data_IF_150271455994
#
_entry.id   IF_150271455994
#
_cell.length_a   1.000
_cell.length_b   1.000
_cell.length_c   1.000
_cell.angle_alpha   90.00
_cell.angle_beta   90.00
_cell.angle_gamma   90.00
#
_symmetry.space_group_name_H-M   'P 1'
#
loop_
_entity.id
_entity.type
_entity.pdbx_description
1 polymer ?
#
# COMPACT_ATOMS: atom_id res chain seq x y z
N UNK A 1 48.52 -58.38 -15.29
CA UNK A 1 49.29 -59.47 -15.15
C UNK A 1 50.63 -58.56 -14.18
N UNK A 2 51.13 -59.17 -12.93
CA UNK A 2 50.90 -59.04 -11.70
C UNK A 2 51.98 -58.26 -10.87
N UNK A 3 51.52 -59.03 -9.53
CA UNK A 3 51.92 -59.30 -8.21
C UNK A 3 52.03 -57.97 -7.08
N UNK A 4 51.84 -58.10 -5.90
CA UNK A 4 51.53 -58.99 -5.11
C UNK A 4 52.33 -58.90 -3.49
N UNK A 5 52.22 -59.02 -2.73
CA UNK A 5 52.35 -58.90 -1.06
C UNK A 5 52.92 -58.00 -0.57
N UNK A 6 52.94 -57.83 0.82
CA UNK A 6 52.80 -59.15 1.75
C UNK A 6 52.63 -58.25 3.17
N UNK A 7 51.61 -58.67 4.50
CA UNK A 7 51.94 -58.87 5.66
C UNK A 7 52.97 -58.22 6.48
N UNK A 8 53.04 -57.61 7.68
CA UNK A 8 52.60 -59.07 8.84
C UNK A 8 52.73 -57.95 10.19
N UNK A 9 51.94 -58.11 10.83
CA UNK A 9 51.96 -58.42 12.07
C UNK A 9 52.54 -57.48 13.50
N UNK A 10 51.46 -57.75 14.37
CA UNK A 10 52.05 -56.82 15.79
C UNK A 10 51.20 -56.57 16.80
N UNK A 11 50.02 -57.24 17.02
CA UNK A 11 49.65 -56.94 18.89
C UNK A 11 50.56 -57.11 19.88
N UNK A 12 50.75 -57.04 20.86
CA UNK A 12 49.43 -56.91 22.13
C UNK A 12 49.62 -55.86 23.40
N UNK A 13 48.84 -55.91 24.04
CA UNK A 13 48.45 -55.72 25.98
C UNK A 13 48.96 -54.27 26.28
N UNK A 14 48.06 -53.64 27.10
CA UNK A 14 47.84 -53.80 28.43
C UNK A 14 46.88 -52.45 28.93
N UNK A 15 45.37 -53.00 29.34
CA UNK A 15 44.59 -52.38 30.25
C UNK A 15 45.18 -51.87 31.41
N UNK A 16 44.43 -51.33 32.46
CA UNK A 16 43.44 -50.50 32.32
C UNK A 16 43.43 -49.20 33.23
N UNK A 17 42.52 -48.13 33.45
CA UNK A 17 41.50 -47.73 34.46
C UNK A 17 40.48 -46.80 33.61
N UNK A 18 39.39 -46.95 34.26
CA UNK A 18 38.20 -46.10 34.18
C UNK A 18 38.31 -45.49 35.62
N UNK A 19 37.52 -44.00 36.19
CA UNK A 19 35.94 -43.93 35.39
C UNK A 19 35.65 -42.32 35.48
N UNK A 20 34.95 -42.14 35.45
CA UNK A 20 33.92 -40.80 35.33
C UNK A 20 33.50 -39.97 34.68
N UNK A 21 32.05 -40.09 34.40
CA UNK A 21 30.99 -39.22 33.97
C UNK A 21 31.25 -37.85 33.62
N UNK A 22 30.54 -38.04 32.13
CA UNK A 22 29.90 -36.49 31.92
C UNK A 22 29.06 -36.85 30.92
N UNK A 23 27.93 -36.06 31.25
CA UNK A 23 26.56 -36.51 29.90
C UNK A 23 26.20 -35.82 28.47
N UNK A 24 25.65 -36.37 27.85
CA UNK A 24 25.63 -36.07 26.45
C UNK A 24 24.88 -34.38 26.00
N UNK A 25 25.48 -34.08 25.77
CA UNK A 25 24.92 -32.67 24.74
C UNK A 25 24.07 -32.86 23.82
N UNK A 26 22.79 -33.14 23.85
CA UNK A 26 22.30 -32.60 22.91
C UNK A 26 22.36 -31.63 21.82
N UNK A 27 22.50 -31.67 20.66
CA UNK A 27 22.38 -30.87 19.43
C UNK A 27 21.15 -30.32 19.17
N UNK A 28 20.77 -29.75 19.80
CA UNK A 28 19.17 -28.98 19.13
C UNK A 28 19.39 -28.49 18.07
N UNK A 29 18.85 -28.95 16.90
CA UNK A 29 19.12 -28.19 15.41
C UNK A 29 18.27 -27.21 15.45
N UNK A 30 18.72 -25.52 15.46
CA UNK A 30 18.09 -24.47 15.33
C UNK A 30 17.55 -24.33 13.94
N UNK A 31 15.82 -24.61 13.97
CA UNK A 31 14.89 -24.05 13.26
C UNK A 31 14.86 -22.23 12.95
N UNK A 32 15.68 -21.58 12.31
CA UNK A 32 15.53 -20.19 11.83
C UNK A 32 14.10 -19.93 11.66
N UNK A 33 13.16 -19.71 12.66
CA UNK A 33 12.20 -19.33 12.52
C UNK A 33 12.19 -17.61 11.99
N UNK A 34 12.31 -16.88 10.55
CA UNK A 34 11.97 -15.94 10.30
C UNK A 34 10.60 -15.65 10.93
N UNK A 35 10.52 -14.82 11.88
CA UNK A 35 9.69 -14.23 12.78
C UNK A 35 9.36 -13.08 11.73
N UNK A 36 8.35 -13.23 11.14
CA UNK A 36 7.69 -11.79 10.11
C UNK A 36 7.26 -10.56 11.42
N UNK A 37 7.86 -9.96 11.91
CA UNK A 37 7.96 -8.39 12.28
C UNK A 37 6.34 -7.80 11.94
N UNK A 38 5.63 -8.25 12.29
CA UNK A 38 4.37 -7.54 12.03
C UNK A 38 4.78 -6.15 12.48
N UNK A 39 5.05 -5.40 11.72
CA UNK A 39 4.94 -3.87 11.99
C UNK A 39 3.42 -3.40 12.62
N UNK A 40 3.39 -3.97 13.48
CA UNK A 40 2.05 -2.89 14.45
C UNK A 40 1.99 -1.26 14.29
N UNK A 41 1.41 -0.77 13.09
CA UNK A 41 1.42 0.60 13.17
C UNK A 41 1.10 1.12 15.09
N UNK A 42 1.57 2.38 15.11
CA UNK A 42 0.67 2.91 16.55
C UNK A 42 -0.80 3.44 16.15
N UNK A 43 -1.59 2.79 17.05
CA UNK A 43 -2.75 3.58 16.42
C UNK A 43 -3.25 4.91 16.28
N UNK A 44 -2.08 5.57 16.66
CA UNK A 44 -2.39 7.07 16.35
C UNK A 44 -1.62 7.33 14.68
N UNK A 45 -1.07 6.67 14.09
CA UNK A 45 -0.49 6.57 13.00
C UNK A 45 -1.60 6.16 11.90
N UNK A 46 -2.34 5.20 12.28
CA UNK A 46 -3.61 4.95 11.54
C UNK A 46 -4.59 5.95 11.32
N UNK A 47 -4.90 6.07 12.21
CA UNK A 47 -6.01 7.61 12.16
C UNK A 47 -5.85 8.57 11.56
N UNK A 48 -4.11 9.38 11.75
CA UNK A 48 -3.80 10.24 10.69
C UNK A 48 -3.55 9.88 9.42
N UNK A 49 -3.32 8.48 8.98
CA UNK A 49 -3.80 8.09 7.26
C UNK A 49 -5.14 7.91 7.35
N UNK A 50 -6.00 7.44 7.67
CA UNK A 50 -7.36 7.62 7.53
C UNK A 50 -7.57 8.75 7.32
N UNK A 51 -7.55 9.81 7.86
CA UNK A 51 -7.94 11.11 7.74
C UNK A 51 -7.62 11.61 6.55
N UNK A 52 -5.88 11.31 5.51
CA UNK A 52 -5.69 11.81 4.50
C UNK A 52 -6.16 10.60 3.52
N UNK A 53 -6.59 9.48 3.41
CA UNK A 53 -7.27 8.80 2.54
C UNK A 53 -9.08 9.23 2.92
N UNK A 54 -9.58 9.83 3.97
CA UNK A 54 -10.97 10.57 3.62
C UNK A 54 -10.58 11.34 3.11
N UNK A 55 -9.65 12.50 2.90
CA UNK A 55 -9.80 13.33 2.23
C UNK A 55 -9.20 13.52 0.66
N UNK A 56 -8.15 12.54 0.50
CA UNK A 56 -7.86 12.24 -0.77
C UNK A 56 -9.05 11.89 -1.71
N UNK A 57 -10.14 10.97 -0.79
CA UNK A 57 -11.34 10.77 -1.74
C UNK A 57 -12.15 11.76 -1.71
N UNK A 58 -12.12 12.36 -1.03
CA UNK A 58 -13.26 13.69 -0.53
C UNK A 58 -12.94 14.47 -2.34
N UNK A 59 -11.38 14.95 -2.37
CA UNK A 59 -10.95 15.93 -3.17
C UNK A 59 -10.86 15.52 -4.41
N UNK A 60 -10.55 14.52 -4.42
CA UNK A 60 -10.14 13.71 -5.78
C UNK A 60 -11.67 12.67 -6.23
N UNK A 61 -12.81 12.80 -6.15
CA UNK A 61 -13.63 12.55 -6.23
C UNK A 61 -14.05 11.64 -7.70
N UNK A 62 -14.13 13.34 -8.42
CA UNK A 62 -14.29 13.36 -9.99
C UNK A 62 -13.61 12.34 -10.87
N UNK A 63 -12.13 12.71 -10.47
CA UNK A 63 -10.94 11.81 -10.93
C UNK A 63 -11.78 10.58 -10.38
N UNK A 64 -11.86 10.24 -9.50
CA UNK A 64 -12.04 8.46 -9.33
C UNK A 64 -13.12 7.85 -10.21
N UNK A 65 -14.27 8.78 -10.26
CA UNK A 65 -15.51 8.53 -11.02
C UNK A 65 -15.11 8.39 -12.65
N UNK A 66 -14.48 9.31 -13.01
CA UNK A 66 -13.74 9.42 -14.64
C UNK A 66 -12.85 8.03 -14.67
N UNK A 67 -11.92 7.31 -14.03
CA UNK A 67 -11.22 6.25 -13.66
C UNK A 67 -12.11 4.73 -13.93
N UNK A 68 -13.17 5.24 -13.10
CA UNK A 68 -14.37 3.70 -12.86
C UNK A 68 -15.03 4.05 -14.15
N UNK A 69 -15.28 4.75 -14.59
CA UNK A 69 -16.03 5.42 -16.00
C UNK A 69 -15.65 4.59 -17.24
N UNK A 70 -13.97 4.70 -17.42
CA UNK A 70 -13.31 4.74 -18.37
C UNK A 70 -12.77 3.18 -18.18
N UNK A 71 -13.22 2.20 -17.58
CA UNK A 71 -12.88 1.13 -17.53
C UNK A 71 -13.55 -0.10 -18.87
N UNK A 72 -13.17 -0.70 -19.36
CA UNK A 72 -13.30 -1.40 -20.68
C UNK A 72 -14.13 -2.58 -20.21
N UNK A 73 -14.99 -2.37 -19.48
CA UNK A 73 -16.15 -3.35 -18.98
C UNK A 73 -16.50 -4.16 -19.93
N UNK A 74 -17.26 -5.45 -19.79
CA UNK A 74 -17.97 -5.95 -21.45
C UNK A 74 -19.42 -5.70 -20.45
N UNK A 75 -19.82 -5.66 -19.15
CA UNK A 75 -21.28 -5.98 -18.63
C UNK A 75 -20.79 -5.45 -17.09
N UNK A 76 -21.76 -4.93 -16.40
CA UNK A 76 -21.50 -4.18 -15.15
C UNK A 76 -21.41 -5.59 -14.40
N UNK A 77 -20.45 -5.19 -13.52
CA UNK A 77 -19.95 -6.54 -12.57
C UNK A 77 -20.94 -6.38 -11.67
N UNK A 78 -20.77 -7.74 -11.02
CA UNK A 78 -22.17 -8.08 -9.94
C UNK A 78 -21.16 -8.21 -8.34
N UNK A 79 -20.10 -8.87 -8.96
CA UNK A 79 -19.36 -9.03 -7.92
C UNK A 79 -17.94 -8.13 -8.15
N UNK A 80 -17.47 -7.51 -7.06
CA UNK A 80 -16.36 -6.56 -6.86
C UNK A 80 -15.60 -6.89 -6.14
N UNK A 81 -14.22 -7.09 -6.06
CA UNK A 81 -13.32 -7.64 -5.17
C UNK A 81 -12.43 -5.78 -4.76
N UNK A 82 -12.80 -5.56 -3.97
CA UNK A 82 -11.05 -4.27 -3.80
C UNK A 82 -10.31 -4.28 -2.62
N UNK A 83 -9.02 -4.43 -3.17
CA UNK A 83 -7.83 -4.77 -2.71
C UNK A 83 -7.17 -3.72 -1.93
N UNK A 84 -6.99 -3.75 -0.76
CA UNK A 84 -6.20 -2.78 0.01
C UNK A 84 -7.51 -1.35 -0.03
N UNK A 85 -8.47 -1.85 0.65
CA UNK A 85 -9.66 -0.75 0.41
C UNK A 85 -9.61 0.20 1.31
N UNK A 86 -9.03 0.51 2.13
CA UNK A 86 -8.79 1.49 2.88
C UNK A 86 -9.89 1.81 3.75
N UNK A 87 -10.24 3.19 3.93
CA UNK A 87 -11.42 3.89 4.45
C UNK A 87 -12.65 3.91 3.24
N UNK A 88 -12.48 2.69 2.36
CA UNK A 88 -13.59 2.45 1.15
C UNK A 88 -13.84 3.53 -0.04
N UNK A 89 -12.98 4.08 -0.24
CA UNK A 89 -12.83 5.26 -1.19
C UNK A 89 -13.27 4.59 -2.70
N UNK A 90 -12.57 3.61 -2.99
CA UNK A 90 -12.92 2.73 -4.04
C UNK A 90 -14.10 2.08 -4.03
N UNK A 91 -14.33 1.23 -3.00
CA UNK A 91 -15.80 1.14 -2.61
C UNK A 91 -17.04 1.35 -2.85
N UNK A 92 -17.32 2.98 -2.62
CA UNK A 92 -18.13 3.57 -2.51
C UNK A 92 -18.11 3.79 -3.89
N UNK A 93 -17.42 4.32 -4.60
CA UNK A 93 -17.25 5.01 -6.09
C UNK A 93 -17.57 3.92 -7.08
N UNK A 94 -17.70 2.56 -6.69
CA UNK A 94 -17.66 1.69 -7.39
C UNK A 94 -19.50 1.30 -7.27
N UNK A 95 -19.78 0.98 -5.71
CA UNK A 95 -21.10 0.85 -5.31
C UNK A 95 -21.81 2.13 -6.32
N UNK A 96 -21.46 3.16 -6.17
CA UNK A 96 -22.52 4.88 -6.80
C UNK A 96 -22.46 4.44 -8.37
N UNK A 97 -21.69 3.68 -9.37
CA UNK A 97 -21.13 3.65 -9.96
C UNK A 97 -22.15 2.42 -11.12
N UNK A 98 -22.16 1.22 -9.74
CA UNK A 98 -22.59 -0.39 -10.36
C UNK A 98 -23.82 -0.31 -9.03
N UNK A 99 -25.00 0.14 -8.96
CA UNK A 99 -25.96 -0.07 -7.95
C UNK A 99 -26.71 -1.22 -8.01
N UNK A 100 -26.18 -2.25 -8.85
CA UNK A 100 -26.67 -3.58 -8.14
C UNK A 100 -25.47 -4.31 -7.65
N UNK A 101 -24.16 -3.98 -7.82
CA UNK A 101 -23.26 -4.51 -7.43
C UNK A 101 -22.90 -5.21 -6.02
N UNK A 102 -22.66 -5.67 -5.27
CA UNK A 102 -21.60 -6.01 -3.71
C UNK A 102 -20.24 -5.89 -3.87
N UNK A 103 -19.63 -5.55 -3.14
CA UNK A 103 -18.59 -5.37 -2.67
C UNK A 103 -17.95 -5.93 -1.74
N UNK A 104 -16.86 -6.82 -1.84
CA UNK A 104 -16.03 -7.80 -0.66
C UNK A 104 -14.84 -6.67 -0.71
N UNK A 105 -14.77 -5.99 0.79
CA UNK A 105 -13.63 -4.71 0.64
C UNK A 105 -12.50 -5.66 1.76
N UNK A 106 -11.56 -5.71 1.31
CA UNK A 106 -10.31 -6.02 1.68
C UNK A 106 -8.83 -5.73 2.23
N UNK A 107 -9.12 -5.43 3.63
CA UNK A 107 -7.54 -4.67 3.95
C UNK A 107 -6.45 -5.15 5.12
N UNK A 108 -5.34 -4.99 5.54
CA UNK A 108 -5.27 -5.62 6.33
C UNK A 108 -5.04 -4.81 7.94
N UNK A 109 -5.90 -3.21 7.72
CA UNK A 109 -6.30 -2.55 9.27
C UNK A 109 -7.54 -2.65 9.52
N UNK A 110 -7.72 -3.20 10.95
CA UNK A 110 -9.09 -3.01 10.94
C UNK A 110 -9.13 -2.52 11.54
N UNK A 111 -9.30 -0.55 11.62
CA UNK A 111 -9.64 0.31 11.91
C UNK A 111 -10.09 1.07 10.49
N UNK A 112 -9.53 0.81 9.46
CA UNK A 112 -9.80 1.06 8.37
C UNK A 112 -11.13 0.70 7.90
N UNK A 113 -10.89 -0.91 8.21
CA UNK A 113 -12.32 -1.32 7.74
C UNK A 113 -13.36 -0.98 9.06
N UNK A 114 -13.49 -1.25 10.15
CA UNK A 114 -14.21 -0.44 10.46
C UNK A 114 -14.66 0.94 10.13
N UNK A 115 -14.03 1.77 10.38
CA UNK A 115 -14.63 3.48 9.18
C UNK A 115 -15.23 3.02 8.04
N UNK A 116 -14.83 2.37 7.16
CA UNK A 116 -15.39 1.77 6.01
C UNK A 116 -17.00 0.77 6.29
N UNK A 117 -16.94 0.67 7.61
CA UNK A 117 -18.52 -0.41 7.89
C UNK A 117 -19.26 0.94 8.21
N UNK A 118 -18.53 1.50 9.22
CA UNK A 118 -19.52 2.82 9.74
C UNK A 118 -20.23 4.10 8.15
N UNK A 119 -19.30 4.01 7.40
CA UNK A 119 -19.56 4.58 6.41
C UNK A 119 -20.48 4.10 5.80
N UNK A 120 -20.31 2.67 5.24
CA UNK A 120 -21.31 1.89 4.70
C UNK A 120 -22.62 1.88 5.39
N UNK A 121 -22.49 1.83 6.62
CA UNK A 121 -23.79 1.86 7.57
C UNK A 121 -24.43 3.29 7.32
N UNK A 122 -23.99 4.74 7.28
CA UNK A 122 -24.36 5.63 6.95
C UNK A 122 -25.13 6.08 5.52
N UNK A 123 -24.28 5.55 4.90
CA UNK A 123 -24.85 5.37 3.22
C UNK A 123 -26.16 4.63 2.86
N UNK A 124 -26.40 3.71 3.85
CA UNK A 124 -27.84 2.24 3.71
C UNK A 124 -26.99 1.61 2.66
N UNK A 125 -25.80 1.06 2.38
CA UNK A 125 -25.22 0.40 2.04
C UNK A 125 -24.27 -0.59 2.34
N UNK A 126 -24.93 -0.93 3.98
CA UNK A 126 -24.53 -2.39 4.75
C UNK A 126 -24.44 -3.57 3.95
N UNK A 127 -25.81 -4.23 3.60
CA UNK A 127 -26.01 -4.98 2.93
C UNK A 127 -25.19 -5.29 1.57
N UNK A 128 -24.79 -4.18 0.76
CA UNK A 128 -24.06 -4.50 0.02
C UNK A 128 -22.68 -4.48 -0.27
N UNK A 129 -21.58 -4.10 1.43
CA UNK A 129 -20.51 -4.23 1.52
C UNK A 129 -19.97 -5.39 2.57
N UNK A 130 -19.39 -6.38 2.06
CA UNK A 130 -18.90 -7.47 3.08
C UNK A 130 -17.34 -6.72 3.59
N UNK A 131 -16.47 -7.02 4.76
CA UNK A 131 -15.52 -6.37 4.82
C UNK A 131 -14.68 -7.87 5.18
N UNK A 132 -13.03 -8.15 4.63
CA UNK A 132 -12.18 -9.23 5.28
C UNK A 132 -11.31 -8.19 5.56
N UNK A 133 -10.76 -8.42 6.86
CA UNK A 133 -9.04 -8.44 7.05
C UNK A 133 -8.69 -9.43 6.85
N UNK A 134 -7.75 -9.13 5.96
CA UNK A 134 -6.07 -9.86 5.20
C UNK A 134 -5.10 -9.07 5.14
N UNK A 135 -4.06 -9.78 4.82
CA UNK A 135 -2.37 -9.43 4.68
C UNK A 135 -2.56 -10.11 3.09
N UNK A 136 -2.33 -9.21 2.30
CA UNK A 136 -2.17 -9.84 0.87
C UNK A 136 -0.99 -10.24 0.76
N UNK A 137 -0.06 -9.52 1.55
CA UNK A 137 1.63 -10.30 1.60
C UNK A 137 1.45 -11.90 1.99
N UNK A 138 0.16 -12.11 2.56
CA UNK A 138 0.17 -13.71 3.28
C UNK A 138 0.34 -14.72 2.38
N UNK A 139 1.37 -15.87 2.49
CA UNK A 139 0.94 -17.00 1.61
C UNK A 139 -0.17 -17.58 1.43
N UNK A 140 -1.56 -17.29 2.09
CA UNK A 140 -2.57 -18.12 1.64
C UNK A 140 -3.55 -16.69 2.04
N UNK A 141 -4.35 -16.01 1.34
CA UNK A 141 -5.45 -15.32 1.05
C UNK A 141 -6.86 -15.97 1.58
N UNK A 142 -7.73 -15.48 1.97
CA UNK A 142 -9.47 -16.28 2.57
C UNK A 142 -9.91 -16.57 0.89
N UNK A 143 -11.27 -16.93 1.63
CA UNK A 143 -12.02 -17.54 0.11
C UNK A 143 -12.76 -15.97 -0.07
N UNK A 144 -12.25 -15.57 -1.05
CA UNK A 144 -13.07 -14.14 -1.84
C UNK A 144 -13.90 -14.14 -2.99
N UNK A 145 -14.13 -15.49 -3.31
CA UNK A 145 -14.78 -15.80 -4.37
C UNK A 145 -14.35 -15.83 -5.82
N UNK A 146 -15.47 -15.39 -6.83
CA UNK A 146 -14.80 -15.69 -8.40
C UNK A 146 -15.35 -13.66 -8.33
N UNK A 147 -14.73 -12.88 -8.02
CA UNK A 147 -15.29 -11.28 -8.80
C UNK A 147 -15.40 -11.18 -10.37
N UNK A 148 -15.99 -10.76 -10.98
CA UNK A 148 -16.17 -10.09 -12.06
C UNK A 148 -15.42 -8.39 -12.60
N UNK A 149 -14.90 -7.61 -10.81
CA UNK A 149 -14.10 -7.04 -11.29
C UNK A 149 -13.38 -6.90 -9.95
N UNK A 150 -11.87 -6.99 -10.11
CA UNK A 150 -10.64 -6.84 -8.72
C UNK A 150 -10.43 -5.33 -9.58
N UNK A 151 -10.41 -4.77 -7.65
CA UNK A 151 -10.36 -3.08 -7.85
C UNK A 151 -8.93 -2.80 -7.01
N UNK A 152 -8.11 -2.68 -7.19
CA UNK A 152 -6.58 -2.12 -6.42
C UNK A 152 -6.09 -0.78 -6.62
N UNK A 153 -6.63 -0.13 -5.74
CA UNK A 153 -6.51 1.78 -5.85
C UNK A 153 -5.61 2.01 -4.52
N UNK A 154 -4.16 2.81 -4.65
CA UNK A 154 -2.93 2.98 -4.19
C UNK A 154 -2.72 2.03 -2.83
N UNK A 155 -2.70 0.68 -3.55
CA UNK A 155 -2.60 -0.65 -2.48
C UNK A 155 -1.29 -1.69 -2.73
N UNK A 156 -1.19 -1.68 -4.09
CA UNK A 156 -0.35 -2.66 -4.45
C UNK A 156 1.34 -2.47 -4.46
N UNK A 157 1.48 -1.21 -4.63
CA UNK A 157 2.68 -0.49 -4.40
C UNK A 157 3.33 -0.88 -2.82
N UNK A 158 2.63 -1.67 -2.16
CA UNK A 158 3.00 -1.83 -0.76
C UNK A 158 3.82 -3.56 -0.72
N UNK A 159 3.45 -4.01 -1.83
CA UNK A 159 3.12 -5.73 -1.66
C UNK A 159 5.11 -6.18 -1.85
N UNK A 160 5.18 -6.89 -1.14
CA UNK A 160 6.78 -7.50 -0.79
C UNK A 160 6.78 -8.31 -1.97
N UNK A 161 6.20 -9.24 -2.60
CA UNK A 161 5.81 -9.68 -3.66
C UNK A 161 4.67 -9.64 -4.47
N UNK A 162 4.69 -8.22 -5.55
CA UNK A 162 3.86 -7.91 -6.38
C UNK A 162 3.53 -9.38 -7.57
N UNK A 163 4.33 -9.36 -8.14
CA UNK A 163 4.47 -10.74 -8.74
C UNK A 163 3.63 -11.77 -8.32
N UNK A 164 3.33 -12.09 -7.20
CA UNK A 164 2.37 -13.29 -6.50
C UNK A 164 1.53 -12.59 -6.25
N UNK A 165 1.33 -11.61 -5.82
CA UNK A 165 -0.58 -11.20 -5.91
C UNK A 165 -1.16 -11.12 -7.19
N UNK A 166 -0.06 -10.72 -7.92
CA UNK A 166 -0.91 -10.67 -9.32
C UNK A 166 -1.12 -11.49 -10.11
N UNK A 167 -0.52 -13.19 -9.67
CA UNK A 167 -0.74 -14.46 -10.01
C UNK A 167 -2.37 -14.77 -9.26
N UNK A 168 -2.21 -14.49 -8.07
CA UNK A 168 -3.66 -14.60 -7.21
C UNK A 168 -4.55 -14.06 -7.50
N UNK A 169 -4.67 -12.78 -7.67
CA UNK A 169 -5.56 -12.01 -8.72
C UNK A 169 -6.19 -12.21 -9.95
N UNK A 170 -5.07 -13.03 -11.02
CA UNK A 170 -5.30 -13.34 -12.19
C UNK A 170 -6.50 -14.81 -12.01
N UNK A 171 -5.73 -15.44 -10.55
CA UNK A 171 -6.50 -16.58 -10.51
C UNK A 171 -7.87 -16.45 -10.08
N UNK A 172 -8.59 -15.57 -9.39
CA UNK A 172 -9.69 -15.62 -8.63
C UNK A 172 -10.50 -14.98 -10.02
N UNK A 173 -9.96 -14.39 -10.80
CA UNK A 173 -11.25 -13.45 -11.61
C UNK A 173 -12.17 -14.56 -12.46
N UNK A 174 -12.87 -14.00 -12.20
CA UNK A 174 -14.09 -14.73 -13.81
C UNK A 174 -13.32 -15.01 -14.94
N UNK A 175 -13.74 -15.97 -15.29
CA UNK A 175 -13.70 -15.98 -16.97
C UNK A 175 -13.14 -14.78 -18.59
N UNK A 176 -14.21 -14.03 -17.92
CA UNK A 176 -14.62 -12.31 -18.36
C UNK A 176 -13.99 -11.25 -17.29
N UNK A 177 -13.97 -11.27 -16.01
CA UNK A 177 -13.48 -10.18 -15.22
C UNK A 177 -12.38 -9.37 -15.77
N UNK A 178 -12.39 -8.31 -14.98
CA UNK A 178 -11.35 -7.39 -15.03
C UNK A 178 -10.46 -6.95 -13.65
N UNK A 179 -9.28 -6.92 -14.16
CA UNK A 179 -8.42 -6.27 -13.08
C UNK A 179 -8.27 -4.85 -13.34
N UNK A 180 -8.43 -3.57 -12.61
CA UNK A 180 -8.05 -2.31 -12.23
C UNK A 180 -7.19 -1.98 -10.93
N UNK A 181 -6.10 -1.82 -12.14
CA UNK A 181 -5.20 -1.24 -10.74
C UNK A 181 -4.92 0.00 -11.23
N UNK A 182 -5.41 1.01 -9.94
CA UNK A 182 -4.38 2.55 -9.98
C UNK A 182 -3.90 2.99 -8.88
N UNK A 183 -2.87 3.42 -9.29
CA UNK A 183 -1.45 3.62 -8.47
C UNK A 183 -0.90 4.92 -8.90
N UNK A 184 0.24 5.60 -7.28
CA UNK A 184 0.55 6.74 -7.61
C UNK A 184 2.11 6.93 -8.39
N UNK A 185 1.91 7.66 -9.32
CA UNK A 185 3.06 7.75 -9.81
C UNK A 185 3.69 8.90 -8.63
N UNK A 186 3.63 9.76 -7.40
CA UNK A 186 4.20 10.12 -6.31
C UNK A 186 2.91 10.63 -5.50
N UNK A 187 3.41 11.08 -4.52
CA UNK A 187 2.68 11.60 -3.14
C UNK A 187 2.19 12.76 -3.72
N UNK A 188 0.65 13.29 -3.53
CA UNK A 188 0.23 14.77 -3.65
C UNK A 188 1.16 15.96 -3.22
N UNK A 189 1.36 16.43 -3.98
CA UNK A 189 1.93 18.38 -3.34
C UNK A 189 0.79 19.33 -3.41
N UNK A 190 0.99 20.40 -2.70
CA UNK A 190 -0.08 21.87 -2.10
C UNK A 190 0.50 22.71 -2.75
N UNK A 191 2.05 23.01 -2.22
CA UNK A 191 2.02 24.33 -2.23
C UNK A 191 2.77 24.49 -3.86
N UNK A 192 2.70 25.67 -4.05
CA UNK A 192 3.22 26.39 -5.34
C UNK A 192 5.29 26.25 -5.02
N UNK A 193 5.95 26.47 -5.99
CA UNK A 193 7.56 25.92 -5.87
C UNK A 193 8.14 26.49 -4.97
N UNK A 194 7.60 27.81 -5.44
CA UNK A 194 8.40 29.34 -4.30
C UNK A 194 7.86 29.19 -3.15
N UNK A 195 6.66 28.64 -2.69
CA UNK A 195 6.36 28.61 -1.33
C UNK A 195 6.88 27.89 -0.67
N UNK A 196 6.75 28.44 0.89
CA UNK A 196 6.65 29.37 1.55
C UNK A 196 7.85 30.42 0.92
N UNK A 197 7.33 32.26 0.87
CA UNK A 197 8.73 33.04 0.46
C UNK A 197 9.91 32.81 1.15
N UNK A 198 9.30 32.46 2.46
CA UNK A 198 11.44 32.93 3.23
C UNK A 198 11.87 31.25 2.79
N UNK A 199 11.34 30.00 2.29
CA UNK A 199 11.80 28.75 2.38
C UNK A 199 11.24 28.10 0.99
N UNK A 200 11.55 28.99 -0.27
CA UNK A 200 11.46 28.41 -1.44
C UNK A 200 11.48 26.79 -2.00
N UNK A 201 10.81 25.99 -2.18
CA UNK A 201 10.96 24.62 -2.57
C UNK A 201 10.77 23.78 -1.47
N UNK A 202 10.25 24.02 -0.11
CA UNK A 202 9.92 23.47 1.06
C UNK A 202 9.18 22.10 0.72
N UNK A 203 8.36 22.04 0.35
CA UNK A 203 7.91 20.91 -0.03
C UNK A 203 8.55 19.47 -0.44
N UNK A 204 9.41 20.24 -1.87
CA UNK A 204 10.49 19.22 -2.38
C UNK A 204 11.34 18.71 -1.66
N UNK A 205 11.98 19.19 -0.85
CA UNK A 205 13.32 18.76 0.47
C UNK A 205 12.16 18.26 1.29
N UNK A 206 11.06 18.43 1.43
CA UNK A 206 10.17 17.66 2.70
C UNK A 206 9.96 16.18 2.35
N UNK A 207 9.66 15.91 0.50
CA UNK A 207 9.35 14.81 0.13
C UNK A 207 10.66 13.97 -0.41
N UNK A 208 11.63 14.66 -0.97
CA UNK A 208 13.26 14.23 -0.63
C UNK A 208 13.67 13.56 0.51
N UNK A 209 13.55 14.25 1.53
CA UNK A 209 13.87 13.48 2.78
C UNK A 209 13.09 12.66 3.22
N UNK A 210 11.89 12.01 2.76
CA UNK A 210 10.85 11.03 3.27
C UNK A 210 11.35 9.84 1.82
N UNK A 211 12.02 9.97 0.96
CA UNK A 211 12.07 9.12 0.03
C UNK A 211 12.90 8.51 -0.12
N UNK A 212 13.65 7.96 0.86
CA UNK A 212 14.70 7.03 1.50
C UNK A 212 14.01 6.00 2.28
N UNK A 213 12.78 6.72 3.11
CA UNK A 213 11.92 5.97 3.91
C UNK A 213 10.76 4.88 3.57
N UNK A 214 10.21 6.11 2.53
CA UNK A 214 9.13 5.10 1.44
C UNK A 214 9.73 4.26 0.41
N UNK A 215 11.13 4.36 0.03
CA UNK A 215 11.48 3.21 -0.80
C UNK A 215 12.16 1.94 0.17
N UNK A 216 11.51 1.93 1.25
CA UNK A 216 11.91 0.95 2.31
C UNK A 216 10.46 0.15 2.45
N UNK A 217 9.38 0.80 2.45
CA UNK A 217 8.38 0.70 2.68
C UNK A 217 7.16 0.68 1.51
N UNK A 218 7.42 1.12 0.57
CA UNK A 218 6.27 0.87 -0.36
C UNK A 218 7.76 1.03 -1.96
N UNK A 219 8.23 -0.04 -2.12
CA UNK A 219 9.70 -0.37 -2.98
C UNK A 219 8.35 -0.52 -4.50
N UNK A 220 7.62 -0.49 -4.73
CA UNK A 220 6.92 -0.22 -5.97
C UNK A 220 6.19 1.08 -6.09
N UNK A 221 6.31 2.08 -5.46
CA UNK A 221 5.63 2.96 -6.13
C UNK A 221 5.97 3.79 -7.24
N UNK A 222 5.11 4.29 -8.14
CA UNK A 222 5.68 4.93 -9.12
C UNK A 222 6.54 3.69 -10.29
N UNK A 223 6.11 2.64 -9.51
CA UNK A 223 6.54 1.10 -10.74
C UNK A 223 5.83 1.46 -11.87
N UNK A 224 6.60 0.84 -13.35
CA UNK A 224 5.36 0.54 -14.18
C UNK A 224 5.32 -0.98 -13.80
N UNK A 225 3.71 -0.86 -13.81
CA UNK A 225 3.22 -2.21 -13.57
C UNK A 225 2.47 -2.54 -14.84
N UNK A 226 2.80 -2.20 -16.29
CA UNK A 226 2.42 -3.08 -17.40
C UNK A 226 3.12 -4.36 -17.22
N UNK A 227 4.57 -3.84 -16.94
CA UNK A 227 5.76 -6.01 -17.49
C UNK A 227 5.40 -6.46 -16.22
N UNK A 228 4.71 -6.16 -15.01
CA UNK A 228 4.36 -6.71 -13.71
C UNK A 228 2.62 -8.31 -13.90
N UNK A 229 1.74 -7.19 -14.32
CA UNK A 229 0.67 -7.46 -14.85
C UNK A 229 0.81 -8.87 -16.35
N UNK A 230 1.68 -8.07 -17.04
CA UNK A 230 1.79 -9.38 -17.99
C UNK A 230 2.79 -10.67 -18.06
N UNK A 231 3.74 -10.60 -16.92
CA UNK A 231 4.40 -11.40 -16.62
C UNK A 231 3.97 -12.37 -15.27
N UNK A 232 2.52 -11.40 -14.87
CA UNK A 232 1.58 -12.69 -14.33
C UNK A 232 0.74 -13.49 -14.70
N UNK A 233 0.92 -13.28 -16.00
CA UNK A 233 -0.10 -13.59 -16.71
C UNK A 233 -1.53 -13.11 -17.51
N UNK A 234 -1.04 -11.87 -16.67
CA UNK A 234 -2.28 -10.91 -17.31
C UNK A 234 -2.41 -10.00 -18.73
N UNK A 235 -3.49 -9.88 -19.35
CA UNK A 235 -3.36 -8.99 -20.07
C UNK A 235 -4.04 -7.82 -20.70
N UNK A 236 -2.86 -6.65 -20.32
CA UNK A 236 -3.43 -5.46 -20.36
C UNK A 236 -4.08 -5.04 -21.78
N UNK A 237 -5.51 -4.68 -21.08
CA UNK A 237 -6.51 -4.14 -22.13
C UNK A 237 -6.79 -2.42 -22.22
N UNK A 238 -5.54 -1.81 -21.44
CA UNK A 238 -5.88 -0.45 -21.29
C UNK A 238 -5.05 0.20 -20.32
N UNK A 239 -4.35 1.12 -20.90
CA UNK A 239 -3.50 2.03 -20.02
C UNK A 239 -4.09 3.59 -20.06
N UNK A 240 -3.49 4.26 -19.05
CA UNK A 240 -3.95 5.67 -18.91
C UNK A 240 -3.27 6.48 -17.54
N UNK A 241 -2.75 7.38 -17.76
CA UNK A 241 -2.39 8.25 -16.98
C UNK A 241 -3.53 9.05 -16.63
N UNK A 242 -3.90 9.87 -15.29
CA UNK A 242 -4.70 10.72 -14.92
C UNK A 242 -3.95 11.75 -14.04
N UNK A 243 -3.55 13.26 -14.42
CA UNK A 243 -3.22 14.06 -14.13
C UNK A 243 -4.45 14.94 -13.11
N UNK A 244 -4.15 15.34 -11.94
CA UNK A 244 -4.84 16.13 -11.29
C UNK A 244 -3.77 17.36 -10.78
N UNK A 245 -4.89 18.50 -11.00
CA UNK A 245 -4.50 19.59 -10.39
C UNK A 245 -5.60 20.25 -10.12
N UNK A 246 -6.29 20.26 -8.67
CA UNK A 246 -7.34 20.95 -7.93
C UNK A 246 -7.26 22.27 -7.18
N UNK A 247 -6.99 23.40 -7.85
CA UNK A 247 -7.19 24.38 -6.87
C UNK A 247 -7.99 24.64 -5.76
N UNK A 248 -7.64 24.90 -4.68
CA UNK A 248 -8.52 25.21 -3.05
C UNK A 248 -9.33 25.98 -3.43
N UNK A 249 -9.34 27.40 -4.72
CA UNK A 249 -10.66 27.85 -5.15
C UNK A 249 -11.41 27.19 -5.90
N UNK A 250 -11.62 25.55 -6.21
CA UNK A 250 -11.94 24.85 -6.69
C UNK A 250 -13.10 23.99 -5.86
N UNK A 251 -12.07 23.31 -4.97
CA UNK A 251 -12.24 22.75 -3.96
C UNK A 251 -11.81 22.79 -2.17
N UNK A 252 -13.02 22.78 -1.68
CA UNK A 252 -12.74 23.88 -0.28
C UNK A 252 -11.94 22.95 0.70
N UNK A 253 -11.93 21.70 0.44
CA UNK A 253 -11.58 20.68 1.26
C UNK A 253 -9.49 20.43 0.78
N UNK A 254 -8.93 20.86 -0.02
CA UNK A 254 -7.25 20.93 -0.62
C UNK A 254 -7.20 21.52 0.28
N UNK A 255 -7.08 22.46 1.24
CA UNK A 255 -6.57 23.02 2.36
C UNK A 255 -6.32 22.49 3.72
N UNK A 256 -7.14 21.31 3.97
CA UNK A 256 -7.02 20.24 5.25
C UNK A 256 -6.70 18.99 4.59
N UNK A 257 -6.80 18.66 3.36
CA UNK A 257 -5.81 17.91 2.47
C UNK A 257 -4.40 18.23 2.81
N UNK A 258 -4.19 19.66 2.12
CA UNK A 258 -2.49 19.76 2.30
C UNK A 258 -2.32 19.81 3.89
N UNK A 259 -2.94 20.19 4.94
CA UNK A 259 -2.26 20.06 6.04
C UNK A 259 -2.21 18.79 6.65
N UNK A 260 -3.49 17.55 6.54
CA UNK A 260 -2.93 16.21 6.97
C UNK A 260 -1.96 15.66 5.74
N UNK A 261 -1.79 16.27 4.97
CA UNK A 261 -0.23 15.61 4.20
C UNK A 261 0.86 16.27 5.03
N UNK A 262 0.78 17.08 5.00
CA UNK A 262 2.48 17.69 5.40
C UNK A 262 2.38 17.25 7.07
N UNK A 263 1.51 17.37 7.87
CA UNK A 263 1.65 17.14 9.11
C UNK A 263 2.18 15.31 8.90
N UNK A 264 1.94 14.59 8.17
CA UNK A 264 2.22 13.15 7.95
C UNK A 264 4.23 13.26 7.69
N UNK A 265 3.80 14.29 7.00
CA UNK A 265 5.41 13.96 6.25
C UNK A 265 6.80 14.85 7.08
N UNK A 266 5.75 15.79 8.03
CA UNK A 266 6.63 16.32 9.12
C UNK A 266 6.87 15.51 10.40
N UNK A 267 6.39 14.45 10.38
CA UNK A 267 6.31 13.43 11.56
C UNK A 267 7.43 12.15 11.04
N UNK A 268 7.43 12.15 9.50
CA UNK A 268 8.29 11.27 9.21
C UNK A 268 9.56 12.08 8.72
N UNK A 269 9.80 12.80 8.36
CA UNK A 269 10.92 13.69 7.93
C UNK A 269 11.79 14.61 9.18
N UNK A 270 11.42 14.64 10.17
CA UNK A 270 11.53 15.45 11.29
C UNK A 270 13.26 15.43 11.56
N UNK A 271 13.23 14.11 11.44
CA UNK A 271 15.27 14.00 11.92
C UNK A 271 16.04 14.07 10.60
N UNK A 272 15.36 14.25 9.27
CA UNK A 272 15.99 14.23 7.95
C UNK A 272 16.17 15.63 7.56
N UNK A 273 15.39 16.61 7.80
CA UNK A 273 15.10 18.33 7.57
C UNK A 273 15.90 19.15 8.25
N UNK A 274 16.83 19.87 7.27
CA UNK A 274 17.35 21.18 8.33
C UNK A 274 16.58 21.88 9.09
N UNK A 275 16.85 22.41 10.47
CA UNK A 275 16.09 23.19 11.36
C UNK A 275 15.24 24.28 11.14
N UNK A 276 16.04 25.12 9.87
CA UNK A 276 15.14 25.96 9.24
C UNK A 276 13.75 25.68 8.43
N UNK A 277 13.93 24.57 7.81
CA UNK A 277 12.85 23.82 6.83
C UNK A 277 12.12 22.82 7.49
N UNK A 278 12.23 22.53 8.92
CA UNK A 278 11.82 22.10 10.04
C UNK A 278 10.83 22.88 10.41
N UNK A 279 11.57 24.20 11.00
CA UNK A 279 10.76 25.33 11.69
C UNK A 279 9.51 25.82 10.51
N UNK A 280 9.82 25.99 9.24
CA UNK A 280 9.15 26.30 8.46
C UNK A 280 7.43 25.54 7.98
N UNK A 281 8.15 24.29 8.53
CA UNK A 281 7.19 23.40 8.18
C UNK A 281 6.11 23.04 9.60
N UNK A 282 6.69 23.74 11.08
CA UNK A 282 6.00 23.70 11.93
C UNK A 282 4.78 24.44 11.85
N UNK A 283 5.42 26.25 11.12
CA UNK A 283 4.66 27.14 11.32
C UNK A 283 3.35 26.79 9.95
N UNK A 284 3.82 26.02 9.15
CA UNK A 284 2.70 25.35 7.92
C UNK A 284 1.55 24.35 8.32
N UNK A 285 2.21 23.57 9.83
CA UNK A 285 1.56 22.52 10.12
C UNK A 285 0.66 23.15 11.39
N UNK A 286 0.87 23.86 12.06
CA UNK A 286 0.31 24.84 12.86
C UNK A 286 -1.36 25.33 12.92
N UNK A 287 -2.56 24.40 12.83
CA UNK A 287 -3.54 24.47 12.50
C UNK A 287 -4.10 25.94 12.69
N UNK A 288 -3.85 26.38 14.24
CA UNK A 288 -4.40 28.05 14.77
C UNK A 288 -3.61 28.76 14.38
N UNK A 289 -2.67 28.91 13.80
CA UNK A 289 -1.38 29.62 13.86
C UNK A 289 -2.05 30.44 12.03
N UNK A 290 -1.55 31.67 12.35
CA UNK A 290 -1.63 32.62 10.94
C UNK A 290 -0.91 32.34 9.81
N UNK A 291 -0.21 31.70 9.54
CA UNK A 291 0.86 30.58 9.09
C UNK A 291 0.49 29.56 8.52
N UNK A 292 -0.99 28.92 8.94
CA UNK A 292 -1.32 27.32 8.32
C UNK A 292 -1.66 27.40 7.15
N UNK A 293 -1.02 26.08 6.44
CA UNK A 293 -1.21 25.91 5.28
C UNK A 293 -2.82 25.66 4.82
N UNK A 294 -3.81 25.58 5.61
CA UNK A 294 -4.97 25.15 5.78
C UNK A 294 -5.74 26.69 4.93
N UNK A 295 -5.32 28.03 5.57
CA UNK A 295 -5.50 29.24 5.21
C UNK A 295 -4.91 29.74 3.73
N UNK A 296 -4.03 28.92 3.10
CA UNK A 296 -3.31 29.68 2.13
C UNK A 296 -4.15 29.11 0.78
N UNK A 297 -4.91 30.46 0.01
CA UNK A 297 -5.37 30.22 -0.94
C UNK A 297 -4.62 30.32 -2.79
N UNK A 298 -3.45 29.76 -2.36
CA UNK A 298 -2.74 29.42 -3.72
C UNK A 298 -2.50 27.70 -3.82
N UNK A 299 -2.80 26.91 -2.95
CA UNK A 299 -2.64 25.96 -2.71
C UNK A 299 -3.37 25.46 -4.12
N UNK A 300 -2.51 24.01 -4.48
CA UNK A 300 -3.80 23.05 -5.79
C UNK A 300 -3.51 21.58 -4.74
N UNK A 301 -3.86 20.68 -4.83
CA UNK A 301 -3.35 19.11 -4.86
C UNK A 301 -2.97 18.68 -6.54
N UNK A 302 -1.92 18.67 -6.16
CA UNK A 302 -1.25 18.11 -7.98
C UNK A 302 -0.84 16.85 -7.66
N UNK A 303 -1.57 15.73 -8.14
CA UNK A 303 -1.14 14.23 -7.75
C UNK A 303 -0.98 13.97 -9.46
N UNK A 304 -0.34 12.60 -9.97
CA UNK A 304 -0.99 11.40 -10.48
C UNK A 304 -0.85 10.22 -10.22
N UNK A 305 -2.27 9.64 -11.01
CA UNK A 305 -2.56 8.58 -11.28
C UNK A 305 -2.07 7.41 -12.61
N UNK A 306 -1.25 5.79 -11.79
CA UNK A 306 -1.54 5.75 -13.17
C UNK A 306 -2.36 3.92 -13.04
N UNK A 307 -2.89 3.94 -14.40
CA UNK A 307 -4.46 3.15 -14.31
C UNK A 307 -3.89 2.17 -15.27
N UNK A 308 -3.73 0.71 -14.80
CA UNK A 308 -4.18 -0.14 -16.08
C UNK A 308 -5.11 -1.04 -15.67
N UNK A 309 -5.70 -1.70 -17.07
CA UNK A 309 -7.18 -2.36 -16.82
C UNK A 309 -6.37 -3.79 -17.28
N UNK A 310 -6.54 -5.14 -17.00
CA UNK A 310 -5.95 -5.90 -17.21
C UNK A 310 -7.30 -7.08 -17.54
N UNK A 311 -6.74 -8.52 -17.97
CA UNK A 311 -8.11 -9.70 -18.03
C UNK A 311 -7.00 -10.47 -17.94
N UNK A 312 -7.73 -11.95 -17.61
CA UNK A 312 -7.21 -13.39 -17.79
C UNK A 312 -6.86 -13.66 -19.15
#
# INVERSE_FOLDING_TARGET
VPHAHGRSYGDPMSDPRTPAHAPAHHQLGGHHQHGHQQHAHPVEDDAALAEVLDLDAEVLADHLAAIIYWLPLDAEPRHVLDLGAGTGAGTFALLHRFPTARVTAVDASPGHLLRLREKAHALGLADRVATVQADLDADRWPELGTPDLVWASASMHHMADPGRALRRIRDLLAPHGLFALVELAGFPRFLPADAPADRPGLEERCHAATDHLHAAHVPHRGADWGPLLTAAGLTVTGERTVTVDIAATEHPSVGRYALAGLRRIRTAAAQYLDPADLAALDRLTDADGPGSIALRPDLAARTERQVWAARR
#
